data_IF_091744585502
#
_entry.id   IF_091744585502
#
_cell.length_a   1.000
_cell.length_b   1.000
_cell.length_c   1.000
_cell.angle_alpha   90.00
_cell.angle_beta   90.00
_cell.angle_gamma   90.00
#
_symmetry.space_group_name_H-M   'P 1'
#
loop_
_entity.id
_entity.type
_entity.pdbx_description
1 polymer ?
#
# COMPACT_ATOMS: atom_id res chain seq x y z
N UNK A 1 -27.96 -7.35 9.61
CA UNK A 1 -26.84 -7.51 8.91
C UNK A 1 -26.94 -7.93 7.05
N UNK A 2 -27.19 -6.28 6.57
CA UNK A 2 -27.17 -6.40 5.19
C UNK A 2 -27.03 -4.84 4.59
N UNK A 3 -26.88 -3.73 4.81
CA UNK A 3 -26.83 -2.67 4.33
C UNK A 3 -25.23 -2.29 3.93
N UNK A 4 -24.38 -3.22 4.76
CA UNK A 4 -23.00 -2.98 4.14
C UNK A 4 -22.91 -4.15 2.52
N UNK A 5 -23.05 -4.79 2.77
CA UNK A 5 -23.29 -5.88 1.82
C UNK A 5 -24.08 -5.13 0.28
N UNK A 6 -24.92 -4.76 0.17
CA UNK A 6 -25.43 -3.72 -0.67
C UNK A 6 -24.94 -2.30 -1.39
N UNK A 7 -24.30 -1.83 -0.21
CA UNK A 7 -23.04 -0.76 -1.14
C UNK A 7 -21.52 -1.35 -1.47
N UNK A 8 -21.29 -2.22 -1.01
CA UNK A 8 -19.52 -3.44 -1.83
C UNK A 8 -20.35 -3.52 -3.43
N UNK A 9 -21.59 -3.81 -3.60
CA UNK A 9 -22.54 -4.18 -4.87
C UNK A 9 -22.55 -3.47 -5.80
N UNK A 10 -22.40 -2.05 -5.24
CA UNK A 10 -22.52 -1.04 -6.44
C UNK A 10 -21.42 -0.46 -6.50
N UNK A 11 -20.26 -0.52 -6.07
CA UNK A 11 -19.07 -0.62 -6.26
C UNK A 11 -18.53 -1.18 -7.54
N UNK A 12 -18.58 -1.11 -8.66
CA UNK A 12 -17.79 -1.58 -10.06
C UNK A 12 -16.21 -1.49 -10.03
N UNK A 13 -16.21 -2.92 -9.19
CA UNK A 13 -14.89 -3.65 -8.89
C UNK A 13 -14.22 -4.45 -9.61
N UNK A 14 -13.27 -4.71 -10.41
CA UNK A 14 -12.69 -5.70 -11.10
C UNK A 14 -11.36 -6.02 -10.16
N UNK A 15 -11.64 -7.40 -10.12
CA UNK A 15 -10.94 -8.23 -9.07
C UNK A 15 -10.22 -8.41 -7.50
N UNK A 16 -9.79 -8.57 -6.74
CA UNK A 16 -10.06 -9.15 -5.19
C UNK A 16 -8.15 -9.03 -5.19
N UNK A 17 -7.63 -8.84 -3.85
CA UNK A 17 -6.24 -8.95 -3.78
C UNK A 17 -5.57 -10.10 -3.59
N UNK A 18 -6.20 -11.14 -3.79
CA UNK A 18 -5.27 -12.29 -5.07
C UNK A 18 -5.18 -11.95 -6.10
N UNK A 19 -5.97 -11.56 -6.90
CA UNK A 19 -5.74 -10.85 -8.20
C UNK A 19 -4.41 -9.78 -8.26
N UNK A 20 -4.83 -8.70 -7.18
CA UNK A 20 -3.67 -7.75 -7.00
C UNK A 20 -1.90 -8.49 -6.90
N UNK A 21 -1.88 -9.64 -6.11
CA UNK A 21 -0.50 -10.29 -5.66
C UNK A 21 -0.29 -11.19 -7.48
N UNK A 22 -1.26 -11.95 -7.66
CA UNK A 22 -1.15 -12.35 -9.08
C UNK A 22 0.03 -11.14 -10.30
N UNK A 23 -1.28 -10.19 -10.11
CA UNK A 23 -0.28 -9.03 -11.11
C UNK A 23 0.88 -8.26 -10.61
N UNK A 24 1.30 -8.50 -9.07
CA UNK A 24 2.25 -8.10 -8.88
C UNK A 24 3.27 -9.10 -8.74
N UNK A 25 2.91 -10.15 -9.06
CA UNK A 25 4.30 -11.23 -9.08
C UNK A 25 4.64 -12.03 -10.69
N UNK A 26 3.55 -11.26 -11.77
CA UNK A 26 3.90 -11.51 -13.13
C UNK A 26 3.81 -9.96 -13.84
N UNK A 27 4.08 -8.94 -13.06
CA UNK A 27 4.33 -7.45 -13.72
C UNK A 27 5.82 -6.85 -13.54
N UNK A 28 6.23 -6.73 -14.44
CA UNK A 28 7.90 -5.94 -13.80
C UNK A 28 7.48 -4.54 -13.40
N UNK A 29 8.86 -4.00 -12.82
CA UNK A 29 9.10 -2.14 -12.87
C UNK A 29 7.19 -1.41 -11.96
N UNK A 30 7.10 -2.23 -11.02
CA UNK A 30 5.95 -1.92 -10.22
C UNK A 30 6.11 -0.73 -9.32
N UNK A 31 4.87 0.06 -9.43
CA UNK A 31 4.97 1.23 -8.28
C UNK A 31 3.66 1.09 -7.54
N UNK A 32 3.39 1.13 -6.18
CA UNK A 32 2.78 1.05 -5.48
C UNK A 32 2.49 2.19 -4.59
N UNK A 33 0.98 2.86 -5.19
CA UNK A 33 0.91 4.20 -4.13
C UNK A 33 -0.09 3.47 -3.01
N UNK A 34 -0.15 4.17 -1.73
CA UNK A 34 -0.84 4.06 -0.64
C UNK A 34 -1.16 5.51 -0.31
N UNK A 35 -2.45 5.74 -0.09
CA UNK A 35 -3.07 7.34 0.72
C UNK A 35 -2.30 7.34 1.89
N UNK A 36 -2.23 6.26 2.92
CA UNK A 36 -1.30 6.50 4.29
C UNK A 36 -0.67 5.28 4.33
N UNK A 37 0.35 5.26 5.57
CA UNK A 37 1.10 4.59 5.44
C UNK A 37 0.51 3.41 6.48
N UNK A 38 -0.89 3.46 6.89
CA UNK A 38 -1.63 2.70 7.29
C UNK A 38 -2.23 1.86 6.79
N UNK A 39 -2.89 2.13 5.39
CA UNK A 39 -3.61 1.49 4.39
C UNK A 39 -2.68 0.50 4.15
N UNK A 40 -0.89 0.55 3.84
CA UNK A 40 -0.49 -0.23 2.97
C UNK A 40 0.16 -1.25 4.06
N UNK A 41 0.28 -0.79 5.28
CA UNK A 41 0.93 -2.19 6.54
C UNK A 41 0.76 -1.22 7.20
N UNK A 42 0.66 -1.84 9.01
CA UNK A 42 0.79 -1.26 10.15
C UNK A 42 2.55 -2.16 10.93
N UNK A 43 2.62 -2.61 9.95
CA UNK A 43 4.12 -3.91 10.58
C UNK A 43 5.23 -3.65 9.51
N UNK A 44 5.95 -3.37 9.57
CA UNK A 44 7.18 -3.19 9.02
C UNK A 44 8.10 -4.14 8.51
N UNK A 45 7.89 -5.12 9.30
CA UNK A 45 8.28 -6.74 8.76
C UNK A 45 7.37 -7.52 7.90
N UNK A 46 6.60 -7.38 8.09
CA UNK A 46 5.66 -7.80 7.19
C UNK A 46 5.99 -7.19 5.79
N UNK A 47 5.98 -5.84 5.75
CA UNK A 47 6.45 -4.56 4.51
C UNK A 47 7.84 -5.28 3.69
N UNK A 48 8.72 -5.52 5.21
CA UNK A 48 10.03 -5.90 4.30
C UNK A 48 9.66 -7.28 4.38
N UNK A 49 8.95 -8.06 4.23
CA UNK A 49 8.87 -9.81 3.92
C UNK A 49 8.44 -9.78 2.52
N UNK A 50 7.21 -9.10 2.63
CA UNK A 50 6.39 -8.57 1.40
C UNK A 50 7.71 -7.94 0.36
N UNK A 51 8.48 -6.99 0.08
CA UNK A 51 9.12 -6.32 -0.43
C UNK A 51 10.88 -7.29 -0.83
N UNK A 52 10.60 -8.58 -0.36
CA UNK A 52 11.89 -9.47 -0.66
C UNK A 52 11.03 -10.46 -1.44
N UNK A 53 9.60 -11.04 -1.28
CA UNK A 53 9.13 -11.60 -2.00
C UNK A 53 8.82 -10.98 -3.30
N UNK A 54 9.09 -9.86 -3.19
CA UNK A 54 8.61 -9.17 -4.66
C UNK A 54 9.16 -8.17 -5.16
N UNK A 55 10.48 -8.70 -5.87
CA UNK A 55 11.63 -7.42 -6.46
C UNK A 55 11.04 -7.22 -7.47
N UNK A 56 10.11 -7.48 -8.12
CA UNK A 56 9.42 -6.09 -9.42
C UNK A 56 8.96 -5.20 -8.79
N UNK A 57 8.54 -4.94 -7.75
CA UNK A 57 8.01 -3.56 -7.03
C UNK A 57 9.41 -2.31 -7.01
N UNK A 58 9.43 -2.01 -7.39
CA UNK A 58 10.44 -0.79 -7.37
C UNK A 58 10.48 0.81 -6.45
N UNK A 59 9.22 0.52 -6.26
CA UNK A 59 8.79 2.29 -5.59
C UNK A 59 7.85 2.31 -4.69
N UNK A 60 7.14 2.56 -4.15
CA UNK A 60 6.26 2.88 -2.89
C UNK A 60 6.36 4.62 -2.74
N UNK A 61 4.92 4.96 -3.32
CA UNK A 61 4.39 6.08 -2.82
C UNK A 61 3.63 6.20 -1.94
N UNK A 62 3.60 6.83 -0.76
CA UNK A 62 2.42 7.37 0.57
C UNK A 62 1.87 8.41 0.36
N UNK A 63 0.67 9.20 -0.68
CA UNK A 63 -0.39 10.02 -0.88
C UNK A 63 -0.81 10.37 0.27
N UNK A 64 -0.11 10.82 1.17
CA UNK A 64 -0.99 11.78 2.19
C UNK A 64 -1.16 13.49 2.22
N UNK A 65 -0.81 13.74 1.01
CA UNK A 65 -1.21 14.86 0.68
C UNK A 65 -2.74 15.64 0.74
N UNK A 66 -3.99 14.41 0.92
CA UNK A 66 -5.10 14.96 1.43
C UNK A 66 -5.01 15.27 2.79
N UNK A 67 -3.99 14.87 3.50
CA UNK A 67 -4.14 15.23 5.36
C UNK A 67 -2.51 16.17 5.48
N UNK A 68 -1.82 16.27 4.96
CA UNK A 68 -0.75 16.50 5.65
C UNK A 68 -0.01 17.32 3.79
N UNK A 69 -0.86 17.72 3.04
CA UNK A 69 0.00 17.96 1.71
C UNK A 69 1.26 17.56 1.09
N UNK A 70 1.74 16.50 1.68
CA UNK A 70 3.39 16.05 1.28
C UNK A 70 3.00 14.21 0.66
N UNK A 71 3.87 14.19 -0.38
CA UNK A 71 4.16 12.81 -1.14
C UNK A 71 5.32 12.16 -0.95
N UNK A 72 5.52 11.31 -0.10
CA UNK A 72 6.66 10.47 0.07
C UNK A 72 6.88 9.07 -0.99
N UNK A 73 7.69 9.44 -1.17
CA UNK A 73 8.65 8.39 -2.48
C UNK A 73 9.41 7.25 -2.22
N UNK A 74 9.03 6.13 -1.97
CA UNK A 74 10.74 5.44 -1.49
C UNK A 74 11.12 4.51 -2.28
N UNK A 75 12.05 4.52 -2.91
CA UNK A 75 13.09 3.07 -3.52
C UNK A 75 13.05 2.39 -2.60
N UNK A 76 12.38 0.93 -3.17
CA UNK A 76 12.65 -0.58 -2.63
C UNK A 76 14.03 -0.51 -1.96
N UNK A 77 15.05 -0.49 -2.59
CA UNK A 77 16.31 -0.60 -1.78
C UNK A 77 16.30 0.14 -0.70
N UNK A 78 15.84 1.45 -0.79
CA UNK A 78 16.34 2.27 0.64
C UNK A 78 14.84 1.35 1.85
N UNK A 79 14.00 0.98 1.44
CA UNK A 79 13.09 0.40 2.90
C UNK A 79 13.58 -0.65 2.93
N UNK A 80 14.29 -1.84 2.04
CA UNK A 80 15.27 -2.97 2.32
C UNK A 80 16.63 -2.36 3.32
N UNK A 81 16.95 -1.24 3.25
CA UNK A 81 18.78 -1.36 3.57
C UNK A 81 18.46 -0.04 5.06
N UNK A 82 17.68 0.68 5.19
CA UNK A 82 17.38 1.81 6.00
C UNK A 82 16.11 1.18 7.25
N UNK A 83 16.12 1.20 8.12
CA UNK A 83 15.31 0.64 9.02
C UNK A 83 14.72 1.68 9.69
N UNK A 84 15.55 3.36 9.64
CA UNK A 84 14.45 4.21 9.90
C UNK A 84 13.69 4.54 9.13
N UNK A 85 13.69 4.63 8.11
CA UNK A 85 12.55 4.63 6.84
C UNK A 85 11.58 3.82 6.84
N UNK A 86 12.05 2.51 6.98
CA UNK A 86 10.96 1.62 7.07
C UNK A 86 10.06 1.73 8.56
N UNK A 87 10.62 1.89 9.59
CA UNK A 87 9.90 2.26 10.99
C UNK A 87 9.10 3.49 10.99
N UNK A 88 8.79 3.98 9.43
CA UNK A 88 7.64 5.07 9.46
C UNK A 88 6.28 4.49 9.33
N UNK A 89 6.57 3.06 8.90
CA UNK A 89 5.32 2.38 8.95
C UNK A 89 4.90 1.58 9.86
N UNK A 90 5.35 1.83 11.27
CA UNK A 90 5.04 1.82 12.42
C UNK A 90 3.92 2.40 13.17
N UNK A 91 2.91 2.68 11.95
CA UNK A 91 1.57 4.22 12.73
C UNK A 91 0.85 4.13 13.08
N UNK A 92 1.01 2.74 13.96
CA UNK A 92 -0.12 2.45 14.92
C UNK A 92 0.25 1.85 16.05
N UNK A 93 0.96 2.37 17.06
CA UNK A 93 1.27 1.69 18.55
C UNK A 93 0.04 1.76 19.27
N UNK A 94 0.00 0.59 20.10
CA UNK A 94 -1.20 -0.26 20.88
C UNK A 94 -2.60 0.30 21.20
N UNK A 95 -2.22 2.04 21.11
CA UNK A 95 -3.13 2.29 22.18
C UNK A 95 -4.16 3.50 21.60
N UNK A 96 -4.85 3.49 20.00
CA UNK A 96 -5.86 4.03 19.86
C UNK A 96 -6.83 3.62 19.22
N UNK A 97 -7.86 3.73 19.30
CA UNK A 97 -9.06 3.33 19.03
C UNK A 97 -9.49 3.64 17.23
N UNK A 98 -10.08 2.17 16.81
CA UNK A 98 -9.85 2.20 15.37
C UNK A 98 -10.87 3.42 14.41
N UNK A 99 -10.25 3.85 13.34
CA UNK A 99 -10.91 4.37 12.46
C UNK A 99 -10.82 3.16 11.33
N UNK A 100 -12.00 2.47 10.99
CA UNK A 100 -11.89 1.88 9.80
C UNK A 100 -11.38 2.56 8.37
N UNK A 101 -10.65 2.81 7.99
CA UNK A 101 -10.23 3.05 6.83
C UNK A 101 -10.21 2.12 5.78
N UNK A 102 -11.26 1.69 4.95
CA UNK A 102 -10.89 1.02 3.70
C UNK A 102 -9.52 1.34 3.01
N UNK A 103 -8.11 0.63 3.00
CA UNK A 103 -7.43 0.55 1.85
C UNK A 103 -7.74 0.52 0.82
N UNK A 104 -7.48 2.04 0.03
CA UNK A 104 -6.86 1.85 -1.45
C UNK A 104 -5.37 1.99 -1.71
N UNK A 105 -5.10 0.46 -2.12
CA UNK A 105 -3.90 0.28 -3.16
C UNK A 105 -4.34 1.02 -4.62
N UNK A 106 -3.81 1.69 -5.02
CA UNK A 106 -3.85 2.23 -6.86
C UNK A 106 -2.20 1.74 -7.40
N UNK A 107 -2.30 0.62 -8.05
CA UNK A 107 -1.65 0.56 -8.87
C UNK A 107 -1.44 1.43 -10.19
N UNK A 108 -0.51 1.97 -9.74
CA UNK A 108 -0.18 2.74 -11.33
C UNK A 108 0.62 1.95 -11.94
N UNK A 109 0.50 1.82 -13.58
CA UNK A 109 1.63 1.20 -14.48
C UNK A 109 1.84 2.30 -15.33
N UNK A 110 3.16 2.49 -15.72
CA UNK A 110 4.03 3.35 -16.54
C UNK A 110 3.05 4.30 -17.18
N UNK A 111 3.10 5.50 -16.94
CA UNK A 111 2.51 6.60 -18.22
C UNK A 111 4.10 6.81 -18.52
N UNK A 112 4.81 6.24 -19.74
CA UNK A 112 6.04 6.80 -20.54
C UNK A 112 5.65 7.85 -20.90
N UNK A 113 6.75 8.87 -20.86
CA UNK A 113 7.02 10.33 -21.32
C UNK A 113 7.30 9.76 -22.26
#
# INVERSE_FOLDING_TARGET
MHQKDDLLTQLSVNGNTQDMLAYIANTQNICLVSLDYAGLTTNCDDLHGFLKQHPNIQKIIIDIMPTEGVIHIYERNLLLNDEKVLNKFECRKKNNPTFKVETFIILYTNLYV
#
